data_IF_813466081443
#
_entry.id   IF_813466081443
#
_cell.length_a   1.000
_cell.length_b   1.000
_cell.length_c   1.000
_cell.angle_alpha   90.00
_cell.angle_beta   90.00
_cell.angle_gamma   90.00
#
_symmetry.space_group_name_H-M   'P 1'
#
loop_
_entity.id
_entity.type
_entity.pdbx_description
1 polymer ?
#
# COMPACT_ATOMS: atom_id res chain seq x y z
N UNK A 1 12.67 20.11 -18.09
CA UNK A 1 11.90 19.88 -19.13
C UNK A 1 10.13 19.67 -19.05
N UNK A 2 9.41 20.40 -20.35
CA UNK A 2 8.16 20.33 -20.05
C UNK A 2 7.15 19.28 -20.78
N UNK A 3 5.98 18.77 -20.72
CA UNK A 3 5.37 17.56 -21.21
C UNK A 3 5.86 17.74 -22.98
N UNK A 4 5.29 18.92 -23.49
CA UNK A 4 5.20 18.91 -24.68
C UNK A 4 6.75 19.00 -25.47
N UNK A 5 7.85 19.07 -24.70
CA UNK A 5 9.00 18.66 -24.97
C UNK A 5 9.35 16.59 -25.29
N UNK A 6 9.04 16.39 -23.74
CA UNK A 6 8.98 15.02 -23.67
C UNK A 6 8.09 14.47 -25.18
N UNK A 7 7.14 14.66 -25.46
CA UNK A 7 6.02 14.04 -26.36
C UNK A 7 6.45 14.66 -27.94
N UNK A 8 7.13 16.00 -28.31
CA UNK A 8 7.83 16.40 -29.12
C UNK A 8 9.17 15.15 -29.55
N UNK A 9 10.25 15.24 -28.48
CA UNK A 9 10.93 13.98 -28.61
C UNK A 9 10.57 12.60 -28.86
N UNK A 10 9.82 12.29 -28.21
CA UNK A 10 9.18 10.80 -28.42
C UNK A 10 8.18 10.64 -29.88
N UNK A 11 7.74 11.47 -30.64
CA UNK A 11 7.22 11.61 -31.74
C UNK A 11 8.45 11.51 -32.82
N UNK A 12 9.53 12.66 -32.90
CA UNK A 12 10.89 12.71 -33.56
C UNK A 12 11.16 11.18 -33.70
N UNK A 13 11.52 10.66 -32.17
CA UNK A 13 11.79 9.27 -32.12
C UNK A 13 11.07 8.32 -33.01
N UNK A 14 9.62 8.55 -32.60
CA UNK A 14 8.69 7.48 -33.95
C UNK A 14 9.17 8.10 -34.89
N UNK A 15 9.38 8.67 -35.95
CA UNK A 15 9.03 9.39 -37.07
C UNK A 15 10.57 8.75 -37.41
N UNK A 16 11.59 8.74 -36.79
CA UNK A 16 13.17 7.94 -37.13
C UNK A 16 12.82 6.87 -37.27
N UNK A 17 12.28 6.15 -36.29
CA UNK A 17 11.94 4.24 -36.26
C UNK A 17 11.17 3.76 -37.31
N UNK A 18 10.14 5.05 -38.12
CA UNK A 18 9.28 4.74 -39.09
C UNK A 18 10.14 5.13 -40.67
N UNK A 19 11.34 5.97 -40.92
CA UNK A 19 12.67 6.16 -41.61
C UNK A 19 13.29 5.18 -41.73
N UNK A 20 13.46 3.63 -40.52
CA UNK A 20 14.33 2.96 -40.45
C UNK A 20 13.87 1.56 -40.78
N UNK A 21 12.12 1.77 -41.28
CA UNK A 21 11.69 0.21 -41.87
C UNK A 21 11.19 -0.67 -40.40
N UNK A 22 11.28 0.00 -38.94
CA UNK A 22 10.83 -0.59 -37.89
C UNK A 22 9.77 0.09 -37.03
N UNK A 23 8.47 0.04 -37.90
CA UNK A 23 7.27 0.98 -37.33
C UNK A 23 7.16 0.52 -35.96
N UNK A 24 6.88 1.37 -35.24
CA UNK A 24 6.33 0.71 -33.57
C UNK A 24 4.54 0.95 -33.83
N UNK A 25 3.86 -0.30 -33.88
CA UNK A 25 2.63 -0.19 -34.00
C UNK A 25 1.67 1.00 -32.86
N UNK A 26 0.94 1.49 -33.33
CA UNK A 26 -0.12 2.18 -32.85
C UNK A 26 -0.49 2.15 -30.96
N UNK A 27 -0.40 0.87 -30.76
CA UNK A 27 -0.91 0.25 -29.47
C UNK A 27 1.13 0.46 -28.56
N UNK A 28 1.60 0.74 -29.24
CA UNK A 28 3.29 0.81 -28.36
C UNK A 28 3.47 2.15 -28.08
N UNK A 29 3.22 2.69 -29.62
CA UNK A 29 2.94 4.55 -29.30
C UNK A 29 2.45 5.25 -28.31
N UNK A 30 1.06 4.53 -28.28
CA UNK A 30 0.25 4.55 -26.69
C UNK A 30 0.63 4.26 -25.64
N UNK A 31 1.14 3.28 -25.64
CA UNK A 31 2.18 2.60 -24.31
C UNK A 31 3.00 4.06 -23.89
N UNK A 32 4.15 4.61 -25.19
CA UNK A 32 4.69 5.22 -24.29
C UNK A 32 4.69 6.48 -24.01
N UNK A 33 3.57 6.98 -25.01
CA UNK A 33 2.69 7.80 -24.46
C UNK A 33 2.07 8.19 -22.70
N UNK A 34 1.30 6.93 -22.55
CA UNK A 34 0.79 6.60 -21.48
C UNK A 34 1.75 6.55 -20.53
N UNK A 35 3.08 6.38 -20.30
CA UNK A 35 3.94 6.00 -19.60
C UNK A 35 4.40 7.47 -19.25
N UNK A 36 4.75 8.36 -20.42
CA UNK A 36 5.13 10.08 -19.79
C UNK A 36 4.46 10.49 -19.21
N UNK A 37 2.73 10.41 -19.08
CA UNK A 37 1.66 11.17 -18.37
C UNK A 37 1.72 10.23 -17.29
N UNK A 38 2.30 9.33 -16.81
CA UNK A 38 2.01 8.52 -16.02
C UNK A 38 3.47 8.76 -14.96
N UNK A 39 4.64 9.31 -15.83
CA UNK A 39 5.94 9.43 -14.87
C UNK A 39 5.43 10.98 -14.26
N UNK A 40 4.68 12.08 -15.06
CA UNK A 40 4.47 13.29 -14.45
C UNK A 40 3.68 12.98 -13.46
N UNK A 41 2.67 12.32 -13.14
CA UNK A 41 1.59 12.01 -12.21
C UNK A 41 2.55 11.52 -10.86
N UNK A 42 3.62 10.78 -11.09
CA UNK A 42 4.48 10.62 -9.90
C UNK A 42 5.40 11.16 -9.54
N UNK A 43 6.18 12.33 -10.88
CA UNK A 43 6.64 13.64 -10.21
C UNK A 43 6.24 14.32 -9.59
N UNK A 44 4.68 14.69 -9.84
CA UNK A 44 4.18 15.47 -9.03
C UNK A 44 3.33 14.98 -7.34
N UNK A 45 3.24 13.51 -7.65
CA UNK A 45 3.25 13.15 -6.10
C UNK A 45 4.25 13.13 -5.32
N UNK A 46 5.56 13.53 -5.72
CA UNK A 46 6.75 13.56 -5.36
C UNK A 46 6.99 15.33 -4.34
N UNK A 47 6.35 16.05 -5.24
CA UNK A 47 6.59 17.32 -4.83
C UNK A 47 5.03 17.90 -3.78
N UNK A 48 4.44 17.25 -3.85
CA UNK A 48 2.89 17.49 -3.41
C UNK A 48 2.45 16.32 -1.97
N UNK A 49 2.46 16.52 -0.73
CA UNK A 49 2.33 15.79 -0.21
C UNK A 49 0.93 15.70 0.13
N UNK A 50 0.24 15.67 -0.62
CA UNK A 50 -1.50 15.07 -0.63
C UNK A 50 -1.39 14.02 -1.00
N UNK A 51 -1.68 12.90 -0.31
CA UNK A 51 -1.67 11.81 0.05
C UNK A 51 -3.12 11.27 0.44
N UNK A 52 -4.31 12.45 -0.24
CA UNK A 52 -5.56 12.16 -0.64
C UNK A 52 -6.15 11.31 -1.17
N UNK A 53 -6.54 10.07 -1.04
CA UNK A 53 -7.58 9.14 -1.27
C UNK A 53 -7.63 8.35 -2.43
N UNK A 54 -6.60 8.08 -3.45
CA UNK A 54 -6.32 6.80 -3.76
C UNK A 54 -6.38 5.75 -2.60
N UNK A 55 -7.81 5.03 -2.50
CA UNK A 55 -7.95 4.09 -1.91
C UNK A 55 -6.98 2.79 -2.12
N UNK A 56 -6.32 1.67 -1.60
CA UNK A 56 -5.42 0.22 -1.52
C UNK A 56 -6.60 -0.29 -2.73
N UNK A 57 -5.38 -0.21 -3.80
CA UNK A 57 -5.85 -0.89 -5.05
C UNK A 57 -6.67 -2.33 -4.75
N UNK A 58 -5.61 -3.27 -4.01
CA UNK A 58 -5.79 -4.17 -3.09
C UNK A 58 -7.35 -4.58 -2.83
N UNK A 59 -7.65 -3.23 -2.09
CA UNK A 59 -9.00 -3.27 -1.75
C UNK A 59 -10.32 -3.56 -2.38
N UNK A 60 -9.99 -3.19 -3.58
CA UNK A 60 -10.64 -4.11 -5.15
C UNK A 60 -10.56 -5.51 -5.45
N UNK A 61 -9.72 -6.04 -4.99
CA UNK A 61 -9.63 -7.60 -4.73
C UNK A 61 -10.68 -8.35 -3.59
N UNK A 62 -11.16 -9.12 -3.95
CA UNK A 62 -11.26 -10.18 -3.15
C UNK A 62 -10.34 -10.68 -2.04
N UNK A 63 -11.04 -11.40 -0.35
CA UNK A 63 -10.07 -11.34 0.02
C UNK A 63 -9.10 -12.87 0.01
N UNK A 64 -10.01 -13.95 -1.08
CA UNK A 64 -9.47 -14.83 -1.03
C UNK A 64 -8.46 -14.55 -2.49
N UNK A 65 -8.40 -13.67 -4.00
CA UNK A 65 -7.73 -13.04 -4.65
C UNK A 65 -6.72 -12.24 -3.79
N UNK A 66 -6.67 -11.66 -3.07
CA UNK A 66 -6.03 -11.04 -2.23
C UNK A 66 -4.89 -12.08 -1.82
N UNK A 67 -5.23 -12.46 -0.86
CA UNK A 67 -3.76 -13.66 -0.65
C UNK A 67 -3.53 -14.55 -1.39
N UNK A 68 -3.49 -15.23 -2.42
CA UNK A 68 -3.50 -15.57 -3.80
C UNK A 68 -2.03 -14.67 -3.60
N UNK A 69 -2.35 -13.29 -4.50
CA UNK A 69 -1.66 -12.25 -4.73
C UNK A 69 -0.34 -12.52 -3.65
N UNK A 70 -0.63 -12.07 -2.07
CA UNK A 70 0.61 -11.74 -1.49
C UNK A 70 0.71 -13.17 -0.98
N UNK A 71 0.65 -13.83 -1.42
CA UNK A 71 1.76 -15.31 -1.61
C UNK A 71 2.64 -15.46 -2.32
N UNK A 72 2.24 -14.86 -3.25
CA UNK A 72 2.85 -15.32 -5.09
C UNK A 72 3.82 -13.69 -4.60
N UNK A 73 3.36 -12.68 -4.63
CA UNK A 73 4.43 -11.73 -4.33
C UNK A 73 5.78 -12.19 -3.16
N UNK A 74 4.96 -12.58 -2.22
CA UNK A 74 6.26 -13.34 -0.81
C UNK A 74 7.05 -14.11 -1.62
N UNK A 75 6.50 -14.83 -2.41
CA UNK A 75 7.46 -16.50 -2.73
C UNK A 75 8.66 -15.98 -4.03
N UNK A 76 8.15 -14.57 -4.79
CA UNK A 76 8.73 -13.98 -6.04
C UNK A 76 9.83 -13.54 -5.11
N UNK A 77 9.73 -12.28 -4.08
CA UNK A 77 10.41 -11.87 -3.28
C UNK A 77 11.54 -12.45 -2.66
N UNK A 78 11.11 -13.56 -2.04
CA UNK A 78 12.11 -14.45 -1.42
C UNK A 78 13.18 -14.99 -2.51
N UNK A 79 12.66 -15.03 -3.76
CA UNK A 79 13.21 -15.08 -5.00
C UNK A 79 14.25 -14.24 -5.47
N UNK A 80 14.18 -13.09 -5.11
CA UNK A 80 14.51 -11.46 -5.92
C UNK A 80 14.14 -11.56 -7.00
N UNK A 81 13.05 -11.72 -7.41
CA UNK A 81 12.46 -11.31 -8.45
C UNK A 81 11.76 -10.57 -8.40
N UNK A 82 11.23 -9.26 -9.23
CA UNK A 82 10.21 -8.22 -9.14
C UNK A 82 9.41 -9.30 -9.60
N UNK A 83 7.94 -9.70 -9.09
CA UNK A 83 7.23 -10.29 -9.30
C UNK A 83 5.80 -9.34 -10.16
N UNK A 84 5.66 -8.12 -10.56
CA UNK A 84 4.87 -7.52 -11.50
C UNK A 84 6.09 -8.23 -12.58
N UNK A 85 7.52 -7.90 -13.06
CA UNK A 85 7.97 -8.33 -14.36
C UNK A 85 7.55 -9.71 -14.41
N UNK A 86 7.68 -11.15 -14.04
CA UNK A 86 7.28 -12.32 -14.39
C UNK A 86 6.01 -12.28 -15.27
N UNK A 87 4.77 -11.49 -14.21
CA UNK A 87 3.33 -11.61 -14.50
C UNK A 87 3.54 -11.16 -15.90
N UNK A 88 4.14 -9.86 -15.82
CA UNK A 88 3.73 -9.23 -17.35
C UNK A 88 4.59 -9.95 -18.51
N UNK A 89 5.22 -10.31 -18.55
CA UNK A 89 6.31 -11.62 -19.10
C UNK A 89 5.28 -12.63 -19.17
N UNK A 90 4.72 -13.31 -18.58
CA UNK A 90 3.33 -14.51 -18.51
C UNK A 90 2.32 -14.25 -19.60
N UNK A 91 2.22 -12.88 -19.49
CA UNK A 91 0.98 -11.91 -20.01
C UNK A 91 1.32 -11.94 -21.80
N UNK A 92 2.98 -11.53 -21.75
CA UNK A 92 3.35 -11.50 -23.00
C UNK A 92 3.76 -12.63 -23.80
N UNK A 93 3.81 -13.84 -23.17
CA UNK A 93 4.15 -14.99 -23.62
C UNK A 93 2.64 -15.85 -23.73
N UNK A 94 1.35 -15.17 -23.39
CA UNK A 94 0.33 -15.90 -23.45
C UNK A 94 0.50 -17.32 -22.98
N UNK A 95 0.96 -17.21 -21.45
CA UNK A 95 1.25 -18.38 -20.23
C UNK A 95 0.20 -18.26 -19.61
N UNK A 96 -0.73 -19.72 -18.96
CA UNK A 96 -1.43 -19.49 -17.91
C UNK A 96 -0.53 -18.86 -16.92
N UNK A 97 -0.58 -17.40 -16.06
CA UNK A 97 -0.20 -17.23 -15.02
C UNK A 97 -0.71 -17.86 -14.00
N UNK A 98 -1.03 -19.02 -14.00
CA UNK A 98 -1.79 -19.95 -12.78
C UNK A 98 -2.81 -19.32 -11.93
N UNK A 99 -2.58 -19.09 -10.79
CA UNK A 99 -3.35 -18.31 -9.84
C UNK A 99 -3.70 -16.83 -9.78
N UNK A 100 -2.92 -16.32 -10.75
CA UNK A 100 -3.03 -14.74 -10.66
C UNK A 100 -4.37 -14.40 -12.52
N UNK A 101 -4.43 -15.89 -12.96
CA UNK A 101 -5.07 -15.36 -14.68
C UNK A 101 -6.56 -13.95 -14.30
N UNK A 102 -7.16 -14.04 -12.57
CA UNK A 102 -7.67 -13.30 -12.28
C UNK A 102 -7.25 -11.58 -12.68
N UNK A 103 -6.41 -11.64 -12.08
CA UNK A 103 -5.56 -10.09 -12.40
C UNK A 103 -5.81 -9.78 -14.29
N UNK A 104 -5.44 -10.53 -14.80
CA UNK A 104 -5.26 -10.47 -16.33
C UNK A 104 -6.55 -10.50 -17.15
N UNK A 105 -7.32 -11.08 -16.80
CA UNK A 105 -9.03 -11.35 -17.24
C UNK A 105 -10.05 -10.20 -16.36
N UNK A 106 -9.51 -9.94 -15.38
CA UNK A 106 -10.99 -8.70 -15.13
C UNK A 106 -10.33 -7.59 -14.70
N UNK A 107 -9.38 -7.24 -14.64
CA UNK A 107 -7.88 -5.82 -14.17
C UNK A 107 -7.14 -5.81 -15.27
N UNK A 108 -6.80 -6.46 -15.65
CA UNK A 108 -5.53 -5.78 -16.94
C UNK A 108 -4.39 -5.18 -16.16
N UNK A 109 -3.67 -4.79 -17.23
CA UNK A 109 -1.99 -4.14 -16.91
C UNK A 109 -2.14 -2.75 -16.41
N UNK A 110 -2.99 -2.02 -16.28
CA UNK A 110 -3.43 -0.19 -15.70
C UNK A 110 -3.53 -0.17 -14.15
N UNK A 111 -4.51 -1.65 -13.63
CA UNK A 111 -4.18 -1.66 -12.58
C UNK A 111 -3.10 -2.03 -11.56
N UNK A 112 -2.37 -3.24 -12.49
CA UNK A 112 -1.17 -3.60 -11.78
C UNK A 112 0.03 -3.10 -11.59
N UNK A 113 -0.25 -1.48 -12.74
CA UNK A 113 0.86 -0.37 -12.69
C UNK A 113 0.13 0.80 -11.13
N UNK A 114 -1.27 0.51 -11.23
CA UNK A 114 -1.41 1.43 -9.96
C UNK A 114 -1.35 0.65 -8.39
N UNK A 115 -1.03 -0.80 -8.46
CA UNK A 115 -0.05 -1.52 -7.29
C UNK A 115 0.90 -1.19 -7.22
N UNK A 116 1.68 -0.51 -6.11
CA UNK A 116 2.89 0.15 -5.61
C UNK A 116 3.35 -0.67 -4.45
N UNK A 117 4.26 -1.06 -4.19
CA UNK A 117 5.29 -1.45 -3.33
C UNK A 117 4.60 -1.42 -1.49
N UNK A 118 4.51 0.42 -1.44
CA UNK A 118 3.90 0.37 -0.24
C UNK A 118 2.37 -0.14 0.29
N UNK A 119 1.51 -0.82 -1.40
CA UNK A 119 0.05 -1.21 -1.05
C UNK A 119 0.28 -2.54 -0.77
N UNK A 120 1.40 -3.23 -1.14
CA UNK A 120 1.64 -4.62 -0.57
C UNK A 120 1.98 -4.59 0.46
N UNK A 121 3.08 -3.78 1.35
CA UNK A 121 3.31 -3.84 2.58
C UNK A 121 2.33 -3.13 3.64
N UNK A 122 1.79 -2.68 3.37
CA UNK A 122 0.07 -2.52 4.41
C UNK A 122 -0.90 -3.63 4.73
N UNK A 123 -0.22 -4.23 3.44
CA UNK A 123 -1.22 -5.70 3.96
C UNK A 123 -0.49 -6.77 4.27
N UNK A 124 0.86 -6.51 4.14
CA UNK A 124 2.30 -7.77 4.78
C UNK A 124 2.04 -7.31 6.34
N UNK A 125 1.86 -5.88 6.24
CA UNK A 125 1.69 -6.01 8.31
C UNK A 125 0.19 -5.97 8.31
N UNK A 126 -0.74 -6.17 7.64
CA UNK A 126 -1.70 -7.20 7.95
C UNK A 126 -2.09 -8.44 8.20
N UNK A 127 -1.40 -9.21 7.35
CA UNK A 127 -1.11 -10.92 7.39
C UNK A 127 0.01 -10.89 9.26
N UNK A 128 0.57 -9.90 9.05
CA UNK A 128 1.32 -9.60 10.85
C UNK A 128 0.77 -9.07 11.55
N UNK A 129 -0.83 -8.53 11.82
CA UNK A 129 -2.08 -8.08 12.06
C UNK A 129 -2.89 -9.25 12.70
N UNK A 130 -2.67 -10.83 12.07
CA UNK A 130 -3.29 -11.48 12.80
C UNK A 130 -2.41 -12.18 14.10
N UNK A 131 -0.90 -12.00 13.64
CA UNK A 131 -0.24 -12.27 15.15
C UNK A 131 0.05 -11.16 15.77
N UNK A 132 -0.44 -9.52 15.24
CA UNK A 132 -0.32 -8.89 16.51
C UNK A 132 -1.80 -8.34 17.04
N UNK A 133 -2.61 -9.12 16.88
CA UNK A 133 -4.05 -9.48 18.17
C UNK A 133 -3.62 -9.34 19.55
N UNK A 134 -3.89 -8.07 19.60
CA UNK A 134 -3.90 -7.92 21.14
C UNK A 134 -4.89 -8.93 22.26
N UNK A 135 -4.48 -9.19 23.26
CA UNK A 135 -5.54 -9.61 24.21
C UNK A 135 -5.25 -9.14 25.40
N UNK A 136 -6.87 -9.08 26.38
CA UNK A 136 -6.73 -9.00 28.10
C UNK A 136 -5.45 -9.26 28.84
N UNK A 137 -4.81 -8.57 29.28
CA UNK A 137 -3.61 -8.99 30.19
C UNK A 137 -2.54 -8.99 29.49
N UNK A 138 -1.99 -8.29 28.16
CA UNK A 138 -0.93 -7.80 27.21
C UNK A 138 -0.46 -6.90 27.59
N UNK A 139 0.99 -6.63 27.59
CA UNK A 139 1.60 -5.72 28.34
C UNK A 139 1.96 -4.72 26.43
N UNK A 140 1.79 -3.46 26.21
CA UNK A 140 1.91 -2.54 24.99
C UNK A 140 2.36 -1.35 25.45
N UNK A 141 2.82 -1.00 24.87
CA UNK A 141 3.43 0.65 24.76
C UNK A 141 2.87 1.37 23.88
N UNK A 142 2.35 2.68 24.67
CA UNK A 142 1.09 3.57 23.75
C UNK A 142 2.27 5.02 23.72
N UNK A 143 1.95 5.34 21.92
CA UNK A 143 2.96 6.48 21.93
C UNK A 143 1.58 8.11 22.31
N UNK A 144 2.47 9.01 23.08
CA UNK A 144 1.79 10.33 24.13
C UNK A 144 1.11 10.81 22.56
N UNK A 145 1.50 10.45 21.48
CA UNK A 145 0.30 11.21 20.07
C UNK A 145 -1.09 11.17 19.93
N UNK A 146 -1.67 9.56 21.11
CA UNK A 146 -2.88 8.60 21.14
C UNK A 146 -3.81 9.90 21.69
N UNK A 147 -3.43 11.21 22.62
CA UNK A 147 -3.81 11.71 23.35
C UNK A 147 -3.85 13.25 23.51
N UNK A 148 -2.27 13.15 23.37
CA UNK A 148 -1.72 14.74 22.88
C UNK A 148 -2.20 15.25 21.23
N UNK A 149 -3.44 16.42 21.33
CA UNK A 149 -3.28 16.78 20.09
C UNK A 149 -1.88 17.87 20.04
N UNK A 150 -1.01 17.35 20.28
CA UNK A 150 0.45 17.67 19.28
C UNK A 150 0.53 17.67 17.69
N UNK A 151 0.63 18.84 16.97
CA UNK A 151 0.59 18.90 15.80
C UNK A 151 2.12 18.32 15.35
N UNK A 152 2.06 17.35 14.39
CA UNK A 152 3.38 17.14 14.06
C UNK A 152 4.61 17.97 13.84
N UNK A 153 4.24 19.34 13.83
CA UNK A 153 5.58 20.05 14.27
C UNK A 153 5.50 20.59 15.28
N UNK A 154 5.53 20.16 16.89
CA UNK A 154 5.92 20.02 17.94
C UNK A 154 7.47 19.82 18.19
N UNK A 155 8.30 20.36 19.28
CA UNK A 155 9.60 19.83 19.35
C UNK A 155 9.78 18.65 20.35
N UNK A 156 8.36 17.61 20.64
CA UNK A 156 8.46 16.83 21.54
C UNK A 156 8.73 15.77 20.54
N UNK A 157 9.68 14.74 20.87
CA UNK A 157 9.94 13.15 20.58
C UNK A 157 8.61 12.60 20.94
N UNK A 158 8.61 11.48 20.08
CA UNK A 158 7.52 10.51 20.49
C UNK A 158 7.85 9.83 21.87
N UNK A 159 6.99 10.16 22.78
CA UNK A 159 7.63 9.13 23.97
C UNK A 159 6.50 7.89 24.50
N UNK A 160 7.13 6.99 24.35
CA UNK A 160 6.15 5.61 24.59
C UNK A 160 5.87 5.31 25.91
N UNK A 161 4.85 4.88 26.42
CA UNK A 161 4.51 4.56 28.14
C UNK A 161 3.58 2.76 27.78
N UNK A 162 4.36 2.71 29.01
CA UNK A 162 4.17 1.31 29.29
C UNK A 162 2.49 0.87 29.31
N UNK A 163 1.91 -0.06 29.20
CA UNK A 163 0.23 -0.09 29.37
C UNK A 163 0.18 -1.48 29.41
N UNK A 164 -1.47 -1.90 30.17
CA UNK A 164 -1.77 -3.30 30.29
C UNK A 164 -3.24 -3.33 29.73
N UNK A 165 -3.68 -3.90 28.48
CA UNK A 165 -4.75 -4.16 28.18
C UNK A 165 -5.72 -4.60 29.09
N UNK A 166 -6.97 -4.24 29.03
CA UNK A 166 -8.09 -4.15 30.32
C UNK A 166 -9.13 -5.03 29.40
N UNK A 167 -9.86 -4.47 28.38
CA UNK A 167 -11.01 -4.86 27.83
C UNK A 167 -10.61 -4.52 26.05
N UNK A 168 -10.96 -5.43 25.48
CA UNK A 168 -11.31 -4.97 23.96
C UNK A 168 -12.70 -5.05 23.69
N UNK A 169 -13.41 -4.37 22.57
CA UNK A 169 -14.51 -4.60 22.12
C UNK A 169 -14.61 -4.12 20.67
N UNK A 170 -15.24 -4.94 19.97
CA UNK A 170 -15.56 -4.41 18.77
C UNK A 170 -16.82 -3.18 18.54
N UNK A 171 -16.79 -2.25 18.09
CA UNK A 171 -17.90 -1.31 18.25
C UNK A 171 -17.99 -1.19 16.19
N UNK A 172 -19.48 -0.79 15.98
CA UNK A 172 -19.57 -0.28 14.75
C UNK A 172 -19.52 1.57 14.65
N UNK A 173 -19.60 1.91 14.06
CA UNK A 173 -19.35 3.18 13.67
C UNK A 173 -19.86 3.52 12.31
N UNK A 174 -21.17 3.63 11.54
CA UNK A 174 -21.69 4.11 10.85
C UNK A 174 -21.66 2.91 9.10
N UNK A 175 -21.66 1.62 9.86
CA UNK A 175 -21.20 0.70 9.27
C UNK A 175 -19.88 0.13 9.24
N UNK A 176 -18.72 0.44 9.31
CA UNK A 176 -17.47 0.44 9.62
C UNK A 176 -17.47 0.07 10.88
N UNK A 177 -17.20 -1.32 11.01
CA UNK A 177 -16.62 -2.37 11.81
C UNK A 177 -15.14 -2.27 12.75
N UNK A 178 -14.97 -1.50 14.10
CA UNK A 178 -13.26 -1.41 14.47
C UNK A 178 -13.28 -1.60 15.59
N UNK A 179 -11.88 -2.19 16.27
CA UNK A 179 -11.68 -2.59 17.51
C UNK A 179 -11.16 -1.64 18.73
N UNK A 180 -12.09 -1.49 19.57
CA UNK A 180 -11.58 -0.43 20.44
C UNK A 180 -10.69 -1.56 21.49
N UNK A 181 -9.89 -0.19 22.40
CA UNK A 181 -9.12 -1.38 23.37
C UNK A 181 -8.73 -0.17 24.48
N UNK A 182 -9.51 -0.69 25.40
CA UNK A 182 -9.76 0.08 26.89
C UNK A 182 -7.88 -1.02 27.25
N UNK A 183 -6.81 0.21 27.84
CA UNK A 183 -6.00 0.09 28.02
C UNK A 183 -6.02 0.68 29.90
N UNK A 184 -4.74 0.32 30.77
CA UNK A 184 -4.54 0.70 32.34
C UNK A 184 -3.51 1.27 32.08
N UNK A 185 -2.58 2.37 32.68
CA UNK A 185 -1.03 2.90 32.65
C UNK A 185 -0.91 2.16 34.27
N UNK A 186 0.51 2.39 34.65
CA UNK A 186 0.68 2.22 36.03
C UNK A 186 0.38 2.93 37.12
N UNK A 187 0.00 4.22 36.64
CA UNK A 187 -0.57 5.20 37.52
C UNK A 187 -2.28 4.85 38.06
N UNK A 188 -2.42 3.83 37.26
CA UNK A 188 -3.95 3.44 37.54
C UNK A 188 -4.97 3.81 36.57
N UNK A 189 -4.64 5.13 35.93
CA UNK A 189 -5.45 5.72 34.73
C UNK A 189 -5.92 4.26 33.43
N UNK A 190 -6.99 4.81 33.32
CA UNK A 190 -7.34 4.27 32.48
C UNK A 190 -7.65 4.87 31.02
N UNK A 191 -7.93 4.43 29.97
CA UNK A 191 -7.94 5.48 28.83
C UNK A 191 -8.29 4.35 27.57
N UNK A 192 -9.41 4.49 26.35
CA UNK A 192 -9.80 3.91 25.21
C UNK A 192 -9.11 3.95 24.18
N UNK A 193 -8.31 3.56 23.41
CA UNK A 193 -8.17 3.72 22.25
C UNK A 193 -8.94 2.85 20.97
N UNK A 194 -9.20 3.84 20.38
CA UNK A 194 -10.47 3.46 19.28
C UNK A 194 -9.93 3.17 18.28
N UNK A 195 -10.14 2.16 17.00
CA UNK A 195 -9.29 1.71 16.10
C UNK A 195 -7.90 1.19 16.02
N UNK A 196 -7.48 0.83 17.20
CA UNK A 196 -6.43 0.07 17.44
C UNK A 196 -5.44 -0.50 16.58
N UNK A 197 -6.46 -1.08 15.63
CA UNK A 197 -5.53 -1.99 14.20
C UNK A 197 -5.91 -1.56 12.94
N UNK A 198 -6.37 -0.27 13.22
CA UNK A 198 -6.96 0.79 11.72
C UNK A 198 -5.62 2.70 12.11
N UNK A 199 -6.86 3.42 12.02
CA UNK A 199 -5.70 4.80 12.48
C UNK A 199 -5.10 4.94 13.51
N UNK A 200 -5.29 3.89 14.64
CA UNK A 200 -4.26 4.26 16.13
C UNK A 200 -3.13 3.16 15.96
N UNK A 201 -3.01 2.66 14.61
CA UNK A 201 -2.12 0.99 14.68
C UNK A 201 -0.54 1.73 15.05
N UNK A 202 -0.53 2.55 14.29
CA UNK A 202 1.14 3.51 14.71
C UNK A 202 1.63 3.86 15.87
N UNK A 203 0.31 3.86 16.85
CA UNK A 203 0.26 4.76 18.01
C UNK A 203 0.90 3.76 19.32
N UNK A 204 0.60 2.58 18.75
CA UNK A 204 1.55 1.35 19.91
C UNK A 204 2.19 0.19 19.39
N UNK A 205 2.94 0.08 20.07
CA UNK A 205 3.71 -1.68 19.97
C UNK A 205 4.01 -2.42 20.74
N UNK A 206 4.45 -3.42 20.38
CA UNK A 206 5.00 -4.48 21.60
C UNK A 206 6.36 -4.09 22.15
N UNK A 207 6.63 -4.06 24.07
CA UNK A 207 7.63 -3.36 24.38
C UNK A 207 9.09 -4.02 23.61
N UNK A 208 10.13 -3.55 23.32
CA UNK A 208 11.27 -4.16 23.04
C UNK A 208 11.71 -5.19 24.30
N UNK A 209 11.73 -6.34 23.92
CA UNK A 209 12.75 -7.22 25.15
C UNK A 209 13.79 -6.97 25.19
#
# INVERSE_FOLDING_TARGET
>A
MTKAEIEAVLQAAFSRCDAVNYPLNEQQKQILLGLVVELERLQRQSNNGDDHSEGNPLDELTGEQRRTLLEFVREQEQQNHPWKIKLLNDWLHNRNSASMQFIRELYGPQWLNRVQPRHVAAYAELDNCETLKVKVGDRIEVCNSLWEWVQEAGPCAPEWFPCTVIGIAEKDDNGQAYTSCLIRFDSGMEYEIQGIYRWNRYNWRWPNA
#
